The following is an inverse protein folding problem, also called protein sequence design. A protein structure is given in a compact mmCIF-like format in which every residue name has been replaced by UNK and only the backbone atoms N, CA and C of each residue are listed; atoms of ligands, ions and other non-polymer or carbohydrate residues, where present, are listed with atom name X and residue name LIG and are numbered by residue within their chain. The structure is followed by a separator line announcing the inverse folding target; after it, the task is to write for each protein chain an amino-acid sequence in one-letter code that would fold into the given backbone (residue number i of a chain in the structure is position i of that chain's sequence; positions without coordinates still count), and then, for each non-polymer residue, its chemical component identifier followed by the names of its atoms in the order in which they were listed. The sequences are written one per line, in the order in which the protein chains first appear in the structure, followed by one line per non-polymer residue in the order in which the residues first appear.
data_IF_398053233689
#
_entry.id   IF_398053233689
#
_cell.length_a   1.000
_cell.length_b   1.000
_cell.length_c   1.000
_cell.angle_alpha   90.00
_cell.angle_beta   90.00
_cell.angle_gamma   90.00
#
_symmetry.space_group_name_H-M   'P 1'
#
loop_
_entity.id
_entity.type
_entity.pdbx_description
1 polymer ?
#
# COMPACT_ATOMS: atom_id res chain seq x y z
N UNK A 1 16.47 -59.14 7.58
CA UNK A 1 15.87 -57.68 6.64
C UNK A 1 17.12 -56.46 7.39
N UNK A 2 17.82 -56.39 7.76
CA UNK A 2 18.19 -55.04 8.80
C UNK A 2 19.57 -54.95 7.09
N UNK A 3 20.14 -55.98 6.67
CA UNK A 3 21.79 -55.96 6.02
C UNK A 3 21.56 -55.30 4.35
N UNK A 4 20.51 -55.54 3.97
CA UNK A 4 19.96 -55.01 2.47
C UNK A 4 19.46 -53.32 2.70
N UNK A 5 18.86 -53.43 3.66
CA UNK A 5 18.36 -51.75 3.19
C UNK A 5 19.33 -50.72 3.33
N UNK A 6 20.84 -51.09 4.08
CA UNK A 6 22.13 -50.32 4.34
C UNK A 6 22.69 -50.19 2.96
N UNK A 7 22.96 -51.27 2.25
CA UNK A 7 23.52 -51.38 1.02
C UNK A 7 22.63 -50.20 -0.26
N UNK A 8 21.40 -50.29 0.37
CA UNK A 8 20.58 -49.43 -0.81
C UNK A 8 21.01 -47.81 -0.98
N UNK A 9 20.59 -47.90 0.84
CA UNK A 9 21.46 -46.54 0.78
C UNK A 9 22.45 -46.19 0.71
N UNK A 10 23.55 -46.39 0.52
CA UNK A 10 24.98 -46.61 0.16
C UNK A 10 25.08 -46.35 -1.60
N UNK A 11 24.41 -46.68 -1.66
CA UNK A 11 24.47 -46.46 -3.44
C UNK A 11 23.72 -45.52 -4.32
N UNK A 12 22.50 -45.27 -3.34
CA UNK A 12 21.91 -43.61 -3.48
C UNK A 12 22.55 -42.61 -3.24
N UNK A 13 23.58 -42.82 -2.34
CA UNK A 13 24.09 -41.59 -2.02
C UNK A 13 25.43 -41.40 -2.84
N UNK A 14 26.26 -42.64 -3.53
CA UNK A 14 27.45 -42.89 -4.20
C UNK A 14 26.94 -41.98 -5.67
N UNK A 15 25.39 -42.62 -5.83
CA UNK A 15 25.15 -42.00 -7.27
C UNK A 15 24.67 -40.73 -7.25
N UNK A 16 24.26 -39.80 -6.16
CA UNK A 16 23.74 -38.59 -6.40
C UNK A 16 25.19 -37.59 -5.99
N UNK A 17 26.36 -38.40 -5.37
CA UNK A 17 27.62 -37.57 -5.54
C UNK A 17 28.69 -37.35 -6.86
N UNK A 18 27.97 -38.78 -7.56
CA UNK A 18 28.94 -38.63 -8.76
C UNK A 18 28.25 -37.80 -9.79
N UNK A 19 26.85 -37.21 -9.59
CA UNK A 19 26.22 -36.88 -10.60
C UNK A 19 26.57 -35.04 -10.31
N UNK A 20 27.43 -34.43 -8.87
CA UNK A 20 27.65 -33.37 -8.62
C UNK A 20 28.70 -32.66 -8.99
N UNK A 21 30.18 -33.71 -9.45
CA UNK A 21 30.94 -33.39 -9.56
C UNK A 21 31.97 -33.56 -11.20
N UNK A 22 31.08 -33.76 -12.14
CA UNK A 22 31.52 -33.87 -13.43
C UNK A 22 30.46 -33.48 -14.41
N UNK A 23 30.53 -32.07 -15.03
CA UNK A 23 30.69 -31.38 -15.78
C UNK A 23 31.21 -30.17 -16.29
N UNK A 24 32.42 -30.03 -16.34
CA UNK A 24 32.92 -28.72 -16.84
C UNK A 24 32.80 -28.41 -17.76
N UNK A 25 32.54 -27.20 -18.74
CA UNK A 25 32.58 -26.69 -20.19
C UNK A 25 33.31 -27.12 -21.04
N UNK A 26 32.60 -27.40 -22.30
CA UNK A 26 32.96 -27.65 -23.74
C UNK A 26 31.78 -28.53 -23.82
N UNK A 27 30.99 -28.34 -25.42
CA UNK A 27 30.26 -29.14 -26.53
C UNK A 27 28.94 -28.85 -26.52
N UNK A 28 28.27 -27.38 -26.28
CA UNK A 28 26.81 -27.69 -27.41
C UNK A 28 26.97 -26.18 -27.60
N UNK A 29 26.95 -26.63 -29.09
CA UNK A 29 25.87 -25.88 -30.37
C UNK A 29 25.55 -24.39 -30.29
N UNK A 30 25.83 -23.50 -30.99
CA UNK A 30 25.12 -22.16 -31.07
C UNK A 30 24.18 -22.37 -31.57
N UNK A 31 23.40 -22.30 -31.23
CA UNK A 31 21.86 -22.16 -31.49
C UNK A 31 21.63 -20.65 -31.50
N UNK A 32 21.07 -19.98 -32.81
CA UNK A 32 20.61 -18.60 -32.80
C UNK A 32 19.73 -18.03 -31.86
N UNK A 33 19.55 -16.71 -31.40
CA UNK A 33 18.98 -16.16 -29.75
C UNK A 33 17.12 -16.10 -30.22
N UNK A 34 16.88 -16.91 -29.71
CA UNK A 34 15.00 -16.99 -29.31
C UNK A 34 14.64 -15.40 -28.95
N UNK A 35 13.59 -14.24 -30.03
CA UNK A 35 13.52 -13.53 -29.44
C UNK A 35 13.08 -13.67 -28.03
N UNK A 36 13.39 -13.34 -26.61
CA UNK A 36 12.53 -13.14 -25.42
C UNK A 36 11.63 -12.15 -25.33
N UNK A 37 10.33 -12.40 -25.18
CA UNK A 37 9.32 -11.66 -24.96
C UNK A 37 9.72 -10.78 -23.63
N UNK A 38 9.90 -9.63 -23.42
CA UNK A 38 9.91 -9.04 -22.40
C UNK A 38 8.97 -8.97 -21.19
N UNK A 39 9.50 -9.84 -19.79
CA UNK A 39 8.96 -9.50 -18.66
C UNK A 39 8.98 -8.28 -18.39
N UNK A 40 7.57 -7.96 -17.60
CA UNK A 40 6.63 -7.11 -17.33
C UNK A 40 6.68 -5.76 -16.44
N UNK A 41 8.35 -6.10 -15.95
CA UNK A 41 8.82 -5.48 -14.59
C UNK A 41 9.91 -5.37 -14.58
N UNK A 42 10.38 -3.95 -15.47
CA UNK A 42 11.44 -3.25 -15.34
C UNK A 42 11.33 -1.57 -15.25
N UNK A 43 10.76 -1.20 -14.60
CA UNK A 43 10.48 0.30 -14.13
C UNK A 43 11.59 1.02 -14.39
N UNK A 44 12.50 0.77 -15.23
CA UNK A 44 13.60 1.70 -15.57
C UNK A 44 14.34 2.07 -17.00
N UNK A 45 12.92 1.89 -18.02
CA UNK A 45 13.12 2.22 -19.02
C UNK A 45 12.37 3.28 -19.86
N UNK A 46 11.35 3.56 -19.07
CA UNK A 46 9.93 4.37 -19.21
C UNK A 46 10.31 5.91 -18.59
N UNK A 47 11.75 6.13 -17.74
CA UNK A 47 12.37 7.52 -18.00
C UNK A 47 13.57 7.82 -18.83
N UNK A 48 14.19 6.99 -19.79
CA UNK A 48 14.49 7.79 -20.86
C UNK A 48 13.59 7.55 -22.22
N UNK A 49 12.67 7.33 -22.27
CA UNK A 49 11.85 7.64 -23.31
C UNK A 49 10.91 8.73 -23.45
N UNK A 50 10.50 8.98 -21.74
CA UNK A 50 9.52 10.35 -21.31
C UNK A 50 10.47 11.60 -20.97
N UNK A 51 11.15 11.53 -21.37
CA UNK A 51 12.36 12.46 -21.23
C UNK A 51 13.04 13.07 -22.37
N UNK A 52 13.05 12.50 -23.31
CA UNK A 52 13.30 12.63 -24.97
C UNK A 52 11.55 13.52 -25.38
N UNK A 53 10.88 12.88 -25.28
CA UNK A 53 9.86 12.91 -25.90
C UNK A 53 9.30 14.64 -25.12
N UNK A 54 9.61 14.62 -24.32
CA UNK A 54 9.50 16.38 -23.59
C UNK A 54 10.75 17.15 -23.82
N UNK A 55 11.42 17.10 -24.05
CA UNK A 55 12.70 17.92 -24.81
C UNK A 55 12.33 18.30 -26.20
N UNK A 56 12.01 17.48 -27.07
CA UNK A 56 11.62 17.58 -28.37
C UNK A 56 10.12 17.99 -29.06
N UNK A 57 9.22 18.26 -27.74
CA UNK A 57 7.89 18.84 -28.08
C UNK A 57 8.07 20.22 -27.73
N UNK A 58 8.72 20.14 -26.71
CA UNK A 58 9.42 21.92 -25.97
C UNK A 58 9.95 22.93 -27.00
N UNK A 59 10.87 22.10 -27.69
CA UNK A 59 11.69 22.62 -29.20
C UNK A 59 10.87 22.97 -30.39
N UNK A 60 9.72 22.05 -30.88
CA UNK A 60 8.70 22.27 -31.29
C UNK A 60 7.49 23.22 -31.11
N UNK A 61 7.21 23.37 -29.68
CA UNK A 61 6.55 24.42 -29.43
C UNK A 61 7.23 25.91 -29.07
N UNK A 62 8.67 25.60 -28.86
CA UNK A 62 9.37 27.36 -29.03
C UNK A 62 9.32 27.59 -30.21
N UNK A 63 9.62 26.28 -31.15
CA UNK A 63 9.75 27.08 -32.63
C UNK A 63 8.25 27.49 -33.26
N UNK A 64 7.65 27.10 -32.92
CA UNK A 64 5.99 27.24 -33.16
C UNK A 64 5.76 28.61 -32.74
N UNK A 65 6.41 28.55 -31.40
CA UNK A 65 5.86 30.27 -31.17
C UNK A 65 6.71 31.25 -31.55
N UNK A 66 7.98 31.15 -32.06
CA UNK A 66 8.84 32.02 -32.57
C UNK A 66 8.10 32.18 -34.18
N UNK A 67 7.60 31.29 -34.69
CA UNK A 67 7.33 31.60 -36.14
C UNK A 67 6.03 32.34 -35.92
N UNK A 68 5.40 32.18 -34.80
CA UNK A 68 3.89 32.91 -34.45
C UNK A 68 4.39 34.48 -34.49
N UNK A 69 5.76 34.54 -33.55
CA UNK A 69 5.92 35.97 -33.29
C UNK A 69 6.08 36.94 -34.11
N UNK A 70 6.73 36.10 -35.08
CA UNK A 70 7.10 36.37 -37.02
C UNK A 70 6.07 36.72 -37.70
N UNK A 71 5.30 35.96 -37.40
CA UNK A 71 3.89 36.41 -38.44
C UNK A 71 2.79 37.55 -37.70
N UNK A 72 2.89 37.65 -36.34
CA UNK A 72 2.09 38.67 -35.67
C UNK A 72 3.16 40.15 -35.72
N UNK A 73 4.27 40.05 -35.70
CA UNK A 73 5.16 41.12 -36.21
C UNK A 73 4.90 41.32 -37.83
N UNK A 74 4.89 40.92 -38.76
CA UNK A 74 4.74 40.98 -39.92
C UNK A 74 3.32 41.87 -40.14
N UNK A 75 2.44 40.85 -39.95
CA UNK A 75 1.21 41.34 -39.86
C UNK A 75 0.80 42.51 -39.24
N UNK A 76 1.28 42.57 -37.73
CA UNK A 76 1.44 44.43 -37.30
C UNK A 76 1.50 45.54 -37.62
N UNK A 77 3.17 44.81 -38.33
CA UNK A 77 3.70 46.38 -39.78
C UNK A 77 2.99 46.46 -41.05
N UNK A 78 2.61 45.02 -41.20
CA UNK A 78 1.14 45.35 -42.39
C UNK A 78 0.11 46.81 -41.59
N UNK A 79 -0.83 46.01 -40.99
CA UNK A 79 -1.45 46.66 -39.88
C UNK A 79 -1.17 48.52 -39.61
N UNK A 80 -0.30 48.48 -39.39
CA UNK A 80 0.57 49.77 -39.37
C UNK A 80 0.58 50.80 -40.39
N UNK A 81 0.92 50.15 -42.14
CA UNK A 81 1.22 51.12 -42.88
C UNK A 81 -0.15 51.16 -43.45
N UNK A 82 -1.27 50.54 -43.48
CA UNK A 82 -2.51 51.22 -43.32
C UNK A 82 -3.41 51.66 -42.27
N UNK A 83 -2.63 52.53 -41.52
CA UNK A 83 -3.60 53.33 -40.73
C UNK A 83 -4.38 52.69 -39.45
N UNK A 84 -4.16 51.24 -38.99
CA UNK A 84 -5.68 49.99 -38.47
C UNK A 84 -5.08 49.91 -36.95
N UNK A 85 -6.08 50.21 -36.35
CA UNK A 85 -5.60 49.51 -34.71
C UNK A 85 -5.52 48.16 -34.55
N UNK A 86 -4.37 47.93 -33.62
CA UNK A 86 -4.45 46.59 -33.08
C UNK A 86 -5.35 46.24 -32.67
N UNK A 87 -5.54 44.53 -32.64
CA UNK A 87 -6.61 44.14 -32.98
C UNK A 87 -6.45 42.82 -31.64
N UNK A 88 -6.96 43.45 -30.32
CA UNK A 88 -7.39 42.64 -29.15
C UNK A 88 -8.35 41.27 -29.32
N UNK A 89 -9.56 41.45 -30.42
CA UNK A 89 -10.53 40.10 -30.53
C UNK A 89 -9.71 38.91 -30.98
N UNK A 90 -8.19 38.81 -31.22
CA UNK A 90 -7.62 37.73 -31.65
C UNK A 90 -7.29 37.24 -30.30
N UNK A 91 -6.76 37.60 -29.35
CA UNK A 91 -6.08 37.12 -27.94
C UNK A 91 -7.23 36.26 -27.21
N UNK A 92 -8.32 36.83 -26.91
CA UNK A 92 -9.41 36.34 -26.35
C UNK A 92 -10.05 35.07 -26.93
N UNK A 93 -10.13 34.74 -27.83
CA UNK A 93 -10.57 33.36 -28.64
C UNK A 93 -9.28 32.32 -28.71
N UNK A 94 -8.25 32.88 -28.13
CA UNK A 94 -6.82 31.96 -28.43
C UNK A 94 -6.93 31.48 -27.08
N UNK A 95 -7.04 32.49 -26.17
CA UNK A 95 -7.23 31.98 -24.53
C UNK A 95 -8.32 30.78 -24.51
N UNK A 96 -9.52 31.17 -24.83
CA UNK A 96 -10.56 30.51 -24.99
C UNK A 96 -10.51 28.73 -25.57
N UNK A 97 -9.67 28.90 -26.48
CA UNK A 97 -9.70 27.69 -27.09
C UNK A 97 -8.21 26.84 -26.54
N UNK A 98 -7.29 27.94 -25.77
CA UNK A 98 -6.66 27.01 -24.96
C UNK A 98 -7.03 26.55 -23.78
N UNK A 99 -7.95 27.49 -23.16
CA UNK A 99 -9.07 26.61 -21.87
C UNK A 99 -9.58 25.38 -22.31
N UNK A 100 -10.21 25.69 -23.49
CA UNK A 100 -11.29 24.13 -23.87
C UNK A 100 -10.47 23.01 -24.39
N UNK A 101 -8.94 23.41 -24.81
CA UNK A 101 -7.81 22.36 -25.36
C UNK A 101 -7.16 20.99 -23.77
N UNK A 102 -7.18 22.22 -22.86
CA UNK A 102 -6.59 21.88 -21.66
C UNK A 102 -8.12 20.89 -20.48
N UNK A 103 -9.54 21.14 -20.78
CA UNK A 103 -10.31 21.01 -20.55
C UNK A 103 -10.68 19.42 -20.82
N UNK A 104 -10.58 19.46 -22.39
CA UNK A 104 -10.94 18.27 -23.40
C UNK A 104 -9.83 17.41 -22.74
N UNK A 105 -8.14 17.51 -22.61
CA UNK A 105 -7.50 16.88 -22.31
C UNK A 105 -7.44 15.97 -20.63
N UNK A 106 -7.79 16.81 -19.52
CA UNK A 106 -8.32 17.10 -18.47
C UNK A 106 -9.64 15.30 -18.53
N UNK A 107 -11.07 15.52 -19.40
CA UNK A 107 -11.71 14.72 -19.43
C UNK A 107 -11.39 13.02 -20.22
N UNK A 108 -10.27 13.36 -20.96
CA UNK A 108 -9.82 11.93 -21.45
C UNK A 108 -8.81 11.44 -20.67
N UNK A 109 -7.87 12.20 -19.88
CA UNK A 109 -7.18 11.51 -18.75
C UNK A 109 -8.42 10.99 -17.75
N UNK A 110 -9.06 11.56 -16.87
CA UNK A 110 -10.34 11.16 -16.28
C UNK A 110 -11.18 10.17 -17.03
N UNK A 111 -11.89 9.89 -17.81
CA UNK A 111 -12.30 8.76 -18.97
C UNK A 111 -11.41 7.18 -18.59
N UNK A 112 -10.19 7.63 -19.32
CA UNK A 112 -8.88 6.75 -19.30
C UNK A 112 -8.87 6.04 -17.86
N UNK A 113 -8.91 6.96 -16.76
CA UNK A 113 -8.56 6.68 -15.51
C UNK A 113 -10.06 5.91 -14.89
N UNK A 114 -11.01 6.07 -15.54
CA UNK A 114 -12.23 5.92 -15.16
C UNK A 114 -12.49 4.44 -15.59
N UNK A 115 -11.98 3.89 -17.15
CA UNK A 115 -11.88 2.87 -17.56
C UNK A 115 -10.64 1.57 -16.88
N UNK A 116 -9.47 2.10 -16.18
CA UNK A 116 -8.50 1.99 -15.67
C UNK A 116 -9.63 1.14 -14.09
N UNK A 117 -10.01 1.91 -13.78
CA UNK A 117 -10.52 1.42 -12.74
C UNK A 117 -11.75 0.46 -12.74
N UNK A 118 -12.67 0.47 -13.75
CA UNK A 118 -13.48 -0.54 -14.03
C UNK A 118 -12.89 -1.79 -14.28
N UNK A 119 -12.05 -1.75 -15.53
CA UNK A 119 -11.06 -3.03 -15.74
C UNK A 119 -10.53 -3.82 -14.62
N UNK A 120 -10.08 -3.06 -13.61
CA UNK A 120 -9.79 -3.51 -12.04
C UNK A 120 -10.76 -4.29 -11.48
N UNK A 121 -11.79 -3.94 -11.34
CA UNK A 121 -12.92 -3.97 -10.81
C UNK A 121 -13.60 -5.14 -11.51
N UNK A 122 -13.50 -5.35 -12.70
CA UNK A 122 -13.98 -6.59 -13.75
C UNK A 122 -13.49 -8.16 -13.25
N UNK A 123 -11.96 -7.18 -13.75
CA UNK A 123 -11.03 -8.51 -13.07
C UNK A 123 -10.99 -8.95 -11.71
N UNK A 124 -11.43 -8.38 -10.84
CA UNK A 124 -11.30 -8.64 -9.26
C UNK A 124 -12.79 -9.43 -9.11
N UNK A 125 -14.37 -9.18 -10.13
CA UNK A 125 -15.24 -9.69 -10.23
C UNK A 125 -14.88 -11.15 -10.96
N UNK A 126 -13.90 -11.44 -11.50
CA UNK A 126 -13.94 -12.92 -12.34
C UNK A 126 -13.39 -13.78 -11.61
N UNK A 127 -11.99 -12.80 -10.80
CA UNK A 127 -11.17 -14.18 -9.96
C UNK A 127 -11.67 -14.19 -8.45
N UNK A 128 -12.91 -13.71 -8.07
CA UNK A 128 -13.47 -14.27 -7.33
C UNK A 128 -14.86 -15.03 -7.64
N UNK A 129 -15.34 -15.01 -8.87
CA UNK A 129 -15.88 -16.03 -9.78
C UNK A 129 -15.22 -17.42 -9.95
N UNK A 130 -14.07 -17.05 -10.38
CA UNK A 130 -13.04 -18.44 -10.78
C UNK A 130 -12.93 -19.33 -9.60
N UNK A 131 -12.65 -18.42 -8.24
CA UNK A 131 -12.49 -19.70 -6.73
C UNK A 131 -13.60 -19.91 -6.66
N UNK A 132 -14.42 -19.52 -6.67
CA UNK A 132 -16.16 -19.83 -6.23
C UNK A 132 -16.50 -21.34 -6.79
N UNK A 133 -16.00 -20.96 -8.52
CA UNK A 133 -16.46 -22.14 -9.28
C UNK A 133 -15.52 -23.58 -8.89
N UNK A 134 -14.26 -22.82 -8.72
CA UNK A 134 -13.23 -24.15 -7.91
C UNK A 134 -13.67 -24.65 -6.70
N UNK A 135 -13.97 -24.37 -5.62
CA UNK A 135 -14.35 -24.38 -4.69
C UNK A 135 -15.96 -25.55 -4.51
N UNK A 136 -16.86 -24.93 -5.44
CA UNK A 136 -18.02 -25.90 -5.75
C UNK A 136 -17.65 -26.72 -6.47
N UNK A 137 -16.57 -26.90 -7.35
CA UNK A 137 -16.06 -27.89 -8.15
C UNK A 137 -15.52 -29.19 -7.13
N UNK A 138 -14.72 -28.77 -5.77
CA UNK A 138 -13.67 -29.49 -5.05
C UNK A 138 -15.31 -30.19 -3.78
N UNK A 139 -15.56 -29.53 -3.63
CA UNK A 139 -17.07 -30.10 -2.83
C UNK A 139 -17.62 -30.91 -3.27
N UNK A 140 -18.07 -30.79 -4.37
CA UNK A 140 -18.77 -31.74 -5.67
C UNK A 140 -18.00 -33.15 -5.61
N UNK A 141 -16.53 -33.21 -5.87
CA UNK A 141 -15.88 -34.01 -6.00
C UNK A 141 -15.46 -34.99 -4.76
N UNK A 142 -15.29 -33.90 -3.65
CA UNK A 142 -15.07 -34.49 -2.41
C UNK A 142 -16.39 -35.11 -1.66
N UNK A 143 -17.70 -34.75 -1.95
CA UNK A 143 -18.89 -35.20 -1.65
C UNK A 143 -18.87 -36.78 -2.13
N UNK A 144 -18.84 -36.79 -3.55
CA UNK A 144 -18.45 -38.14 -4.56
C UNK A 144 -17.68 -39.00 -3.88
N UNK A 145 -16.92 -38.58 -3.44
CA UNK A 145 -15.74 -39.43 -2.70
C UNK A 145 -16.31 -40.21 -1.40
N UNK A 146 -16.76 -39.19 -0.79
CA UNK A 146 -17.28 -39.85 0.77
C UNK A 146 -18.34 -40.42 0.50
N UNK A 147 -19.40 -40.67 -0.85
CA UNK A 147 -20.31 -41.17 -1.10
C UNK A 147 -19.83 -42.66 -1.41
N UNK A 148 -18.80 -42.81 -2.32
CA UNK A 148 -18.64 -44.23 -2.48
C UNK A 148 -17.67 -45.33 -1.65
N UNK A 149 -16.76 -44.18 -1.13
CA UNK A 149 -16.44 -44.75 0.28
C UNK A 149 -17.38 -45.34 2.02
N UNK A 150 -18.32 -44.78 1.60
CA UNK A 150 -19.63 -45.28 2.46
C UNK A 150 -20.10 -46.44 1.84
N UNK A 151 -20.27 -46.49 0.10
CA UNK A 151 -21.05 -47.48 -0.54
C UNK A 151 -20.09 -48.77 0.34
N UNK A 152 -18.63 -48.61 -0.04
CA UNK A 152 -17.91 -49.42 0.20
C UNK A 152 -17.20 -50.19 1.03
N UNK A 153 -17.65 -49.04 2.58
CA UNK A 153 -17.41 -49.87 3.68
C UNK A 153 -18.99 -50.28 3.90
N UNK A 154 -20.28 -50.10 3.43
CA UNK A 154 -21.66 -50.90 3.90
C UNK A 154 -21.77 -52.15 2.81
N UNK A 155 -20.89 -52.09 1.40
CA UNK A 155 -20.67 -53.39 0.92
C UNK A 155 -20.00 -54.27 2.01
N UNK A 156 -18.64 -54.17 2.48
CA UNK A 156 -17.89 -55.23 3.28
C UNK A 156 -18.61 -55.51 4.36
N UNK A 157 -19.57 -54.60 5.13
CA UNK A 157 -19.95 -55.27 6.38
C UNK A 157 -21.05 -55.98 6.06
N UNK A 158 -21.68 -55.77 4.91
CA UNK A 158 -22.81 -56.77 4.70
C UNK A 158 -22.31 -58.06 3.99
N UNK A 159 -21.30 -57.63 3.72
CA UNK A 159 -20.38 -59.28 2.47
C UNK A 159 -20.05 -60.19 4.09
N UNK A 160 -19.47 -59.12 5.28
CA UNK A 160 -19.54 -59.82 6.51
C UNK A 160 -19.94 -60.66 7.26
N UNK A 161 -21.52 -59.94 7.09
CA UNK A 161 -22.95 -60.60 7.52
C UNK A 161 -23.22 -61.78 6.89
N UNK A 162 -23.11 -61.98 5.89
CA UNK A 162 -23.44 -63.50 4.84
C UNK A 162 -22.59 -64.02 5.40
N UNK A 163 -21.59 -63.71 5.29
CA UNK A 163 -20.09 -64.66 5.62
C UNK A 163 -20.51 -65.08 7.26
N UNK A 164 -21.12 -64.16 8.08
CA UNK A 164 -20.87 -64.90 9.74
C UNK A 164 -22.25 -65.64 9.55
N UNK A 165 -23.37 -65.67 8.76
CA UNK A 165 -24.88 -66.08 8.62
C UNK A 165 -24.70 -67.26 8.17
N UNK A 166 -24.03 -67.47 6.99
CA UNK A 166 -23.71 -69.07 6.55
C UNK A 166 -23.12 -69.73 7.49
N UNK A 167 -21.85 -69.15 7.96
CA UNK A 167 -20.84 -69.96 8.81
C UNK A 167 -22.29 -70.46 10.16
N UNK A 168 -22.58 -69.53 10.55
CA UNK A 168 -23.54 -70.31 11.72
C UNK A 168 -24.71 -71.24 10.92
N UNK A 169 -25.41 -70.97 9.88
CA UNK A 169 -25.85 -71.88 9.33
C UNK A 169 -25.57 -73.59 9.41
N UNK A 170 -24.14 -73.33 8.81
CA UNK A 170 -23.38 -74.61 8.13
C UNK A 170 -23.18 -75.01 9.67
N UNK A 171 -23.05 -75.02 11.03
CA UNK A 171 -22.17 -75.33 12.39
C UNK A 171 -23.72 -75.21 12.81
N UNK A 172 -24.73 -74.62 12.56
CA UNK A 172 -26.11 -75.21 13.23
C UNK A 172 -26.78 -76.67 12.39
N UNK A 173 -26.56 -77.06 11.44
CA UNK A 173 -26.38 -78.48 10.57
C UNK A 173 -25.88 -79.41 10.94
N UNK A 174 -23.96 -78.68 10.84
CA UNK A 174 -23.25 -80.01 11.62
C UNK A 174 -23.76 -80.56 12.86
N UNK A 175 -24.01 -79.16 14.03
CA UNK A 175 -24.71 -79.76 15.10
C UNK A 175 -26.00 -80.77 15.38
N UNK A 176 -27.16 -80.38 14.13
CA UNK A 176 -28.41 -81.05 14.18
C UNK A 176 -28.15 -82.52 13.49
N UNK A 177 -26.89 -82.64 12.55
CA UNK A 177 -26.66 -83.58 11.98
C UNK A 177 -25.99 -84.96 13.29
N UNK A 178 -25.28 -84.09 14.03
CA UNK A 178 -23.95 -84.79 14.95
C UNK A 178 -25.06 -85.05 16.69
N UNK A 179 -26.13 -84.45 16.86
CA UNK A 179 -27.22 -85.02 17.55
C UNK A 179 -28.53 -86.15 16.78
N UNK A 180 -28.45 -85.90 15.69
CA UNK A 180 -29.58 -86.93 15.07
C UNK A 180 -28.69 -88.47 14.99
N UNK A 181 -27.38 -88.43 14.95
CA UNK A 181 -26.19 -89.44 14.80
C UNK A 181 -26.12 -89.97 16.20
N UNK A 182 -26.20 -89.11 17.46
CA UNK A 182 -26.44 -89.46 18.40
C UNK A 182 -27.63 -90.07 19.12
N UNK A 183 -28.86 -90.01 18.45
CA UNK A 183 -29.91 -90.20 19.06
C UNK A 183 -30.44 -91.54 18.39
N UNK A 184 -29.77 -91.52 16.90
CA UNK A 184 -30.17 -92.85 16.25
C UNK A 184 -29.46 -93.78 17.22
N UNK A 185 -28.13 -93.58 17.64
CA UNK A 185 -26.92 -94.47 18.21
C UNK A 185 -27.66 -95.00 19.23
N UNK A 186 -28.30 -94.27 20.43
CA UNK A 186 -29.22 -94.59 21.23
C UNK A 186 -30.45 -95.30 21.41
N UNK A 187 -30.74 -95.02 20.27
CA UNK A 187 -32.02 -96.58 19.52
C UNK A 187 -32.11 -97.18 19.11
N UNK A 188 -30.67 -97.44 18.45
CA UNK A 188 -30.55 -98.94 18.14
C UNK A 188 -29.66 -99.75 19.15
N UNK A 189 -28.84 -98.92 20.45
CA UNK A 189 -28.26 -100.01 21.56
C UNK A 189 -29.33 -100.04 22.63
N UNK A 190 -30.42 -100.63 22.31
CA UNK A 190 -31.74 -100.91 23.04
C UNK A 190 -31.38 -101.72 24.06
N UNK A 191 -30.55 -101.42 25.15
CA UNK A 191 -30.57 -101.97 26.61
C UNK A 191 -29.12 -101.02 27.41
N UNK A 192 -29.47 -99.76 27.86
CA UNK A 192 -28.15 -99.30 28.63
C UNK A 192 -28.49 -99.92 29.92
N UNK A 193 -27.04 -100.17 29.84
CA UNK A 193 -26.38 -101.24 31.09
C UNK A 193 -26.69 -99.88 31.81
N UNK A 194 -26.71 -99.32 33.46
CA UNK A 194 -26.81 -98.78 34.27
C UNK A 194 -25.36 -98.30 34.57
N UNK A 195 -24.52 -98.95 34.36
CA UNK A 195 -23.10 -98.40 34.55
C UNK A 195 -22.56 -97.71 33.61
N UNK A 196 -22.94 -98.01 32.06
CA UNK A 196 -22.72 -97.17 30.91
C UNK A 196 -23.42 -95.79 30.72
N UNK A 197 -25.07 -95.62 31.10
CA UNK A 197 -25.56 -94.77 31.76
C UNK A 197 -25.06 -93.63 32.95
N UNK A 198 -24.43 -94.07 34.21
CA UNK A 198 -23.73 -93.23 34.79
C UNK A 198 -22.17 -92.77 34.25
N UNK A 199 -21.34 -93.37 33.42
CA UNK A 199 -20.47 -93.17 32.62
C UNK A 199 -20.79 -92.14 31.53
N UNK A 200 -21.51 -92.29 30.76
CA UNK A 200 -22.16 -91.05 30.13
C UNK A 200 -22.41 -89.94 30.66
N UNK A 201 -22.96 -90.20 31.93
CA UNK A 201 -23.26 -88.56 32.70
C UNK A 201 -22.25 -88.00 33.20
N UNK A 202 -21.28 -88.65 33.94
CA UNK A 202 -19.64 -88.10 34.09
C UNK A 202 -19.54 -87.58 32.79
N UNK A 203 -19.32 -88.34 31.26
CA UNK A 203 -18.53 -87.68 30.63
C UNK A 203 -19.16 -86.27 30.09
N UNK A 204 -20.87 -86.13 30.05
CA UNK A 204 -21.47 -85.02 29.77
C UNK A 204 -21.34 -83.83 30.93
N UNK A 205 -21.57 -84.40 32.23
CA UNK A 205 -21.16 -83.52 33.23
C UNK A 205 -19.34 -82.82 32.93
N UNK A 206 -18.60 -83.55 32.29
CA UNK A 206 -17.27 -83.41 31.78
C UNK A 206 -17.18 -82.42 31.14
N UNK A 207 -17.97 -82.68 29.94
CA UNK A 207 -18.35 -81.89 29.06
C UNK A 207 -19.28 -80.55 29.25
N UNK A 208 -19.86 -80.61 29.92
CA UNK A 208 -20.65 -79.25 30.33
C UNK A 208 -19.80 -78.27 30.91
N UNK A 209 -18.76 -78.75 31.89
CA UNK A 209 -17.88 -78.43 32.74
C UNK A 209 -16.32 -77.26 32.04
N UNK A 210 -16.49 -77.97 31.06
CA UNK A 210 -15.63 -78.07 29.94
C UNK A 210 -16.03 -76.85 28.72
N UNK A 211 -17.50 -76.83 28.88
CA UNK A 211 -18.20 -75.63 27.72
C UNK A 211 -18.17 -74.70 28.78
N UNK A 212 -18.43 -74.49 30.14
CA UNK A 212 -18.51 -73.51 31.10
C UNK A 212 -17.21 -72.80 31.35
N UNK A 213 -16.22 -73.36 31.30
CA UNK A 213 -14.78 -72.84 31.42
C UNK A 213 -14.36 -72.15 30.09
N UNK A 214 -14.85 -72.71 28.85
CA UNK A 214 -14.46 -72.24 27.60
C UNK A 214 -15.74 -70.48 27.32
N UNK A 215 -16.83 -70.88 27.97
CA UNK A 215 -17.15 -69.35 28.07
C UNK A 215 -16.97 -68.26 29.37
N UNK A 216 -16.12 -68.59 30.81
CA UNK A 216 -15.72 -67.88 31.10
C UNK A 216 -14.88 -67.50 30.49
N UNK A 217 -13.70 -68.24 29.54
CA UNK A 217 -12.69 -67.64 29.30
C UNK A 217 -12.93 -66.37 27.99
N UNK A 218 -14.05 -67.13 27.66
CA UNK A 218 -14.36 -66.29 25.94
C UNK A 218 -15.14 -64.85 26.83
N UNK A 219 -15.41 -64.52 27.83
CA UNK A 219 -16.11 -63.07 28.41
C UNK A 219 -14.67 -62.55 28.92
N UNK A 220 -13.70 -62.99 29.55
CA UNK A 220 -12.84 -62.61 30.53
C UNK A 220 -11.87 -61.96 28.72
N UNK A 221 -12.05 -62.75 27.97
CA UNK A 221 -10.68 -62.49 26.91
C UNK A 221 -12.01 -61.08 25.57
N UNK A 222 -12.89 -61.47 25.96
CA UNK A 222 -13.98 -60.13 25.65
C UNK A 222 -13.73 -59.24 26.06
N UNK A 223 -13.72 -59.31 27.17
CA UNK A 223 -13.29 -57.90 28.65
C UNK A 223 -12.03 -56.93 28.21
N UNK A 224 -10.82 -58.01 28.08
CA UNK A 224 -9.54 -57.65 27.68
C UNK A 224 -9.86 -56.84 26.23
N UNK A 225 -10.54 -57.49 25.44
CA UNK A 225 -10.29 -56.89 23.82
C UNK A 225 -10.76 -55.58 23.73
N UNK A 226 -12.46 -55.28 24.66
CA UNK A 226 -12.99 -54.19 24.79
C UNK A 226 -12.32 -53.42 25.67
N UNK A 227 -11.74 -53.74 26.65
CA UNK A 227 -10.73 -52.42 26.95
C UNK A 227 -9.81 -51.88 26.60
N UNK A 228 -9.41 -53.16 25.41
CA UNK A 228 -7.96 -52.33 24.68
C UNK A 228 -8.90 -51.07 23.44
N UNK A 229 -9.57 -51.95 22.89
CA UNK A 229 -10.55 -50.76 21.49
C UNK A 229 -10.94 -49.50 22.82
N UNK A 230 -11.48 -49.57 23.82
CA UNK A 230 -11.03 -48.05 24.56
C UNK A 230 -9.93 -47.52 24.55
N UNK A 231 -9.28 -48.04 25.18
CA UNK A 231 -7.77 -47.85 25.03
C UNK A 231 -6.91 -46.94 23.89
N UNK A 232 -7.31 -47.65 22.71
CA UNK A 232 -7.12 -47.48 21.54
C UNK A 232 -7.91 -46.08 21.10
N UNK A 233 -9.19 -46.11 21.29
CA UNK A 233 -9.83 -45.04 20.67
C UNK A 233 -9.95 -43.76 21.14
N UNK A 234 -9.88 -43.75 22.67
CA UNK A 234 -9.15 -42.58 23.44
C UNK A 234 -8.05 -42.18 22.95
N UNK A 235 -6.84 -42.83 22.35
CA UNK A 235 -5.32 -42.39 22.18
C UNK A 235 -5.52 -41.65 20.71
N UNK A 236 -6.34 -42.27 19.96
CA UNK A 236 -6.62 -41.90 18.81
C UNK A 236 -7.22 -40.64 18.48
N UNK A 237 -8.03 -39.94 19.69
CA UNK A 237 -8.88 -39.31 20.28
C UNK A 237 -8.38 -37.83 20.46
N UNK A 238 -7.27 -38.47 21.42
CA UNK A 238 -6.62 -37.63 22.17
C UNK A 238 -5.12 -37.14 21.36
N UNK A 239 -4.70 -38.22 20.42
CA UNK A 239 -3.99 -37.73 19.19
C UNK A 239 -4.28 -36.56 18.11
N UNK A 240 -6.06 -36.71 17.68
CA UNK A 240 -6.61 -35.57 16.81
C UNK A 240 -6.65 -34.90 17.41
N UNK A 241 -7.08 -34.63 18.85
CA UNK A 241 -7.10 -33.04 19.53
C UNK A 241 -5.78 -32.45 19.64
N UNK A 242 -4.83 -33.38 19.73
CA UNK A 242 -3.18 -32.48 19.78
C UNK A 242 -3.14 -31.95 18.44
N UNK A 243 -3.33 -33.03 17.07
CA UNK A 243 -3.62 -32.41 15.63
C UNK A 243 -4.13 -30.92 15.41
N UNK A 244 -5.37 -30.86 16.13
CA UNK A 244 -6.19 -29.79 15.78
C UNK A 244 -5.88 -28.48 16.81
N UNK A 245 -4.89 -29.10 18.53
CA UNK A 245 -4.20 -27.67 18.79
C UNK A 245 -3.48 -27.19 18.19
N UNK A 246 -2.15 -27.90 17.42
CA UNK A 246 -1.15 -27.49 16.86
C UNK A 246 -1.54 -26.56 15.29
N UNK A 247 -3.05 -26.98 14.60
CA UNK A 247 -3.22 -26.22 13.60
C UNK A 247 -3.93 -24.96 13.96
N UNK A 248 -4.50 -25.05 15.58
CA UNK A 248 -5.36 -23.50 15.54
C UNK A 248 -3.61 -22.75 16.47
N UNK A 249 -3.25 -22.99 17.20
CA UNK A 249 -1.69 -22.56 17.33
C UNK A 249 -0.94 -21.79 16.22
N UNK A 250 -1.16 -22.42 14.92
CA UNK A 250 0.27 -22.08 14.13
C UNK A 250 -1.03 -20.81 12.90
N UNK A 251 -2.27 -21.33 13.20
CA UNK A 251 -3.32 -20.25 12.39
C UNK A 251 -3.29 -18.90 13.56
N UNK A 252 -3.38 -19.43 14.97
CA UNK A 252 -2.84 -17.70 15.84
C UNK A 252 -1.51 -16.88 15.53
N UNK A 253 -0.66 -17.99 15.19
CA UNK A 253 0.75 -17.24 15.00
C UNK A 253 0.53 -16.42 13.79
N UNK A 254 -0.09 -17.30 12.69
CA UNK A 254 0.05 -16.30 11.51
C UNK A 254 -0.96 -15.43 11.18
N UNK A 255 -2.29 -15.14 12.30
CA UNK A 255 -2.80 -13.74 12.35
C UNK A 255 -2.32 -12.79 12.81
N UNK A 256 -0.93 -12.85 14.17
CA UNK A 256 -0.31 -12.36 14.82
C UNK A 256 1.11 -11.93 14.08
N UNK A 257 1.51 -12.34 12.80
CA UNK A 257 2.41 -11.91 12.30
C UNK A 257 2.09 -11.37 11.16
N UNK A 258 0.03 -11.35 10.37
CA UNK A 258 0.20 -10.47 9.73
C UNK A 258 -0.88 -9.37 9.78
N UNK A 259 -0.65 -9.75 11.23
CA UNK A 259 -1.58 -7.93 12.27
C UNK A 259 -0.28 -7.46 12.67
N UNK A 260 1.33 -7.72 13.09
CA UNK A 260 2.30 -6.99 13.12
C UNK A 260 2.98 -6.49 11.65
N UNK A 261 2.81 -7.32 10.60
CA UNK A 261 2.98 -6.61 9.32
C UNK A 261 2.71 -5.67 8.68
N UNK A 262 1.26 -5.96 8.80
CA UNK A 262 -0.11 -4.60 8.45
C UNK A 262 0.27 -3.22 9.51
N UNK A 263 0.62 -3.33 10.55
CA UNK A 263 0.96 -2.42 11.68
C UNK A 263 2.66 -1.94 11.15
N UNK A 264 3.47 -2.29 11.03
CA UNK A 264 4.76 -2.16 10.23
C UNK A 264 4.77 -1.75 9.25
N UNK A 265 3.79 -1.49 8.31
CA UNK A 265 3.32 -1.35 6.70
C UNK A 265 2.98 0.38 7.28
N UNK A 266 1.71 0.42 7.93
CA UNK A 266 1.10 1.47 8.15
C UNK A 266 2.22 2.54 9.05
N UNK A 267 2.82 1.98 9.95
CA UNK A 267 3.76 3.10 10.55
C UNK A 267 5.18 3.79 9.63
N UNK A 268 5.35 2.90 8.70
CA UNK A 268 6.76 3.21 7.37
C UNK A 268 5.98 4.22 6.47
N UNK A 269 4.66 3.90 6.22
CA UNK A 269 4.11 4.54 5.38
C UNK A 269 3.67 5.96 5.65
N UNK A 270 3.27 6.28 7.29
CA UNK A 270 3.14 7.26 7.88
C UNK A 270 4.31 8.15 8.17
N UNK A 271 5.53 7.22 8.55
CA UNK A 271 7.13 7.94 8.78
C UNK A 271 6.93 9.00 7.27
N UNK A 272 7.38 7.70 5.76
CA UNK A 272 6.99 8.37 4.39
C UNK A 272 6.46 9.75 4.16
N UNK A 273 5.22 9.57 4.49
CA UNK A 273 4.44 10.75 4.16
C UNK A 273 4.92 11.83 5.14
N UNK A 274 4.78 11.74 6.42
CA UNK A 274 5.49 12.87 7.06
C UNK A 274 7.11 13.47 6.17
N UNK A 275 7.89 12.96 5.92
CA UNK A 275 9.22 13.04 4.97
C UNK A 275 8.60 13.65 3.84
N UNK A 276 7.78 13.25 3.06
CA UNK A 276 7.28 13.96 2.04
C UNK A 276 6.73 15.18 2.20
N UNK A 277 5.92 15.60 3.52
CA UNK A 277 5.09 16.78 3.37
C UNK A 277 6.34 17.95 4.07
N UNK A 278 7.56 17.39 4.98
CA UNK A 278 8.35 18.03 5.18
C UNK A 278 9.22 18.37 3.90
N UNK A 279 9.41 17.61 3.05
CA UNK A 279 10.20 17.84 1.52
C UNK A 279 9.07 18.95 1.02
N UNK A 280 8.52 18.88 0.75
CA UNK A 280 7.40 19.33 -0.12
C UNK A 280 7.40 20.76 0.18
N UNK A 281 6.94 20.63 1.71
CA UNK A 281 7.38 22.36 2.38
C UNK A 281 8.38 23.00 2.43
N UNK A 282 9.72 22.36 2.58
CA UNK A 282 10.87 22.90 1.91
C UNK A 282 11.17 23.38 0.63
N UNK A 283 10.83 22.31 -0.06
CA UNK A 283 10.97 22.93 -1.59
C UNK A 283 9.85 23.99 -2.48
N UNK A 284 8.53 23.68 -1.93
CA UNK A 284 7.73 25.22 -1.83
C UNK A 284 8.22 26.55 -1.21
N UNK A 285 9.28 26.28 -0.01
CA UNK A 285 9.63 27.85 0.59
C UNK A 285 11.02 27.39 -0.07
N UNK A 286 11.95 26.57 -1.11
CA UNK A 286 13.04 27.19 -1.61
C UNK A 286 12.69 27.42 -3.35
N UNK A 287 11.60 26.82 -3.75
CA UNK A 287 11.47 27.49 -5.06
C UNK A 287 10.33 28.78 -5.24
N UNK A 288 9.53 28.93 -4.42
CA UNK A 288 8.14 30.14 -4.67
C UNK A 288 9.25 30.94 -4.08
N UNK A 289 9.65 31.08 -2.77
CA UNK A 289 9.56 32.33 -1.86
C UNK A 289 11.28 32.66 -2.06
N UNK A 290 12.47 32.02 -2.17
CA UNK A 290 13.87 32.35 -2.71
C UNK A 290 13.37 33.19 -4.41
N UNK A 291 12.76 32.66 -5.02
CA UNK A 291 12.81 33.72 -6.76
C UNK A 291 11.72 35.08 -6.35
N UNK A 292 10.95 34.85 -5.23
CA UNK A 292 9.77 35.71 -4.99
C UNK A 292 10.90 36.78 -4.05
N UNK A 293 11.53 36.75 -3.23
CA UNK A 293 12.14 37.20 -2.31
C UNK A 293 12.81 38.88 -2.44
N UNK A 294 13.89 38.66 -4.13
CA UNK A 294 14.09 39.62 -4.87
C UNK A 294 13.22 40.52 -5.22
N UNK A 295 12.08 40.24 -5.67
CA UNK A 295 10.55 40.57 -5.88
C UNK A 295 9.49 41.57 -4.73
N UNK A 296 9.83 40.84 -3.80
CA UNK A 296 9.26 41.31 -2.52
C UNK A 296 10.03 42.16 -1.57
N UNK A 297 11.18 42.41 -1.47
CA UNK A 297 12.40 42.97 -0.94
C UNK A 297 12.59 44.57 -1.47
N UNK A 298 12.43 44.39 -3.32
CA UNK A 298 12.49 45.00 -4.21
C UNK A 298 10.72 46.20 -3.70
N UNK A 299 9.77 45.55 -3.99
CA UNK A 299 8.74 46.01 -3.56
C UNK A 299 8.02 47.08 -2.53
N UNK A 300 9.01 46.34 -0.96
CA UNK A 300 9.25 47.24 0.33
C UNK A 300 9.81 48.21 -0.27
N UNK A 301 11.20 48.01 -1.02
CA UNK A 301 11.72 49.13 -0.48
C UNK A 301 11.66 50.35 -1.31
N UNK A 302 10.52 50.64 -2.75
CA UNK A 302 10.00 51.14 -3.41
C UNK A 302 9.01 51.05 -3.21
N UNK A 303 8.16 51.05 -1.83
CA UNK A 303 6.59 51.46 -1.07
C UNK A 303 6.13 52.88 -1.20
N UNK A 304 7.45 53.74 -0.40
CA UNK A 304 7.83 55.11 -0.79
C UNK A 304 7.63 55.90 -1.80
N UNK A 305 7.64 55.45 -2.65
CA UNK A 305 7.87 56.30 -3.83
C UNK A 305 6.80 57.22 -4.15
N UNK A 306 5.27 56.80 -4.19
CA UNK A 306 3.87 57.61 -4.18
C UNK A 306 4.20 58.71 -3.12
N UNK A 307 4.74 58.70 -1.90
CA UNK A 307 4.99 59.50 -0.96
C UNK A 307 5.94 60.63 -1.64
N UNK A 308 7.30 60.08 -2.24
CA UNK A 308 8.37 60.61 -2.30
C UNK A 308 7.73 62.20 -3.57
N UNK A 309 6.56 61.16 -4.40
CA UNK A 309 6.08 62.15 -5.34
C UNK A 309 5.18 63.53 -5.32
N UNK A 310 4.54 63.02 -3.76
CA UNK A 310 4.23 64.17 -3.47
C UNK A 310 4.38 65.19 -2.26
N UNK A 311 5.73 64.91 -1.88
CA UNK A 311 6.42 66.03 -0.93
C UNK A 311 6.72 67.39 -1.85
N UNK A 312 6.94 67.31 -3.27
CA UNK A 312 7.08 68.60 -3.68
C UNK A 312 5.60 69.07 -4.14
N UNK A 313 4.74 68.90 -3.88
CA UNK A 313 3.90 68.87 -4.11
C UNK A 313 3.18 69.86 -2.81
N UNK A 314 3.31 69.12 -1.70
CA UNK A 314 2.63 69.43 -0.38
C UNK A 314 3.66 70.44 0.01
N UNK A 315 5.04 70.40 -0.04
CA UNK A 315 5.59 71.28 0.85
C UNK A 315 5.94 73.00 0.11
N UNK A 316 5.04 72.66 -0.76
CA UNK A 316 5.22 74.83 -1.33
C UNK A 316 5.21 75.53 -0.31
N UNK A 317 5.07 76.89 -0.37
CA UNK A 317 4.93 77.81 0.17
C UNK A 317 3.17 78.19 0.05
N UNK A 318 2.41 77.66 -0.44
CA UNK A 318 1.03 77.27 -0.31
C UNK A 318 0.24 76.07 -0.76
N UNK A 319 0.63 75.00 -0.22
CA UNK A 319 0.30 73.77 -0.42
C UNK A 319 -1.33 73.45 -0.70
N UNK A 320 -1.79 73.13 -1.44
CA UNK A 320 -3.26 72.72 -1.81
C UNK A 320 -3.92 71.66 -0.74
N UNK A 321 -5.17 71.78 0.46
CA UNK A 321 -5.19 70.79 1.60
C UNK A 321 -5.48 69.37 0.51
N UNK A 322 -6.28 69.82 -0.24
CA UNK A 322 -6.33 68.51 -0.81
C UNK A 322 -5.03 67.24 -1.29
N UNK A 323 -3.55 68.13 -1.47
CA UNK A 323 -2.15 67.37 -1.79
C UNK A 323 -2.00 66.88 -0.51
N UNK A 324 -1.96 67.46 0.85
CA UNK A 324 -1.88 66.89 2.05
C UNK A 324 -2.38 66.15 2.45
N UNK A 325 -3.66 66.34 2.05
CA UNK A 325 -4.74 64.34 2.90
C UNK A 325 -4.49 63.55 1.84
N UNK A 326 -4.12 63.80 0.48
CA UNK A 326 -3.52 62.69 -0.60
C UNK A 326 -2.49 62.09 0.22
N UNK A 327 -1.74 63.15 0.54
CA UNK A 327 -0.30 62.54 0.72
C UNK A 327 -0.44 61.45 2.71
N UNK A 328 -1.50 62.61 3.05
CA UNK A 328 -1.69 61.00 4.60
C UNK A 328 -1.86 60.05 4.36
N UNK A 329 -3.49 59.83 3.28
CA UNK A 329 -3.90 58.72 2.89
C UNK A 329 -2.72 57.88 2.00
N UNK A 330 -1.75 58.05 1.10
CA UNK A 330 -0.40 57.16 0.57
C UNK A 330 0.14 57.07 1.90
N UNK A 331 0.54 57.49 2.34
CA UNK A 331 1.36 57.21 4.00
C UNK A 331 0.67 56.31 4.93
N UNK A 332 -0.80 56.50 4.83
CA UNK A 332 -1.62 55.38 5.96
C UNK A 332 -1.64 53.68 5.08
N UNK A 333 -1.32 53.81 3.78
CA UNK A 333 -1.59 52.68 2.82
C UNK A 333 -0.26 52.20 3.24
N UNK A 334 1.09 52.85 2.89
CA UNK A 334 2.17 52.75 3.30
C UNK A 334 2.65 51.67 4.65
N UNK A 335 1.71 52.80 5.38
CA UNK A 335 1.95 52.07 6.77
C UNK A 335 1.40 50.35 6.84
N UNK A 336 0.27 50.63 6.64
CA UNK A 336 -0.76 49.07 6.70
C UNK A 336 0.37 47.82 5.66
N UNK A 337 0.92 48.26 4.75
CA UNK A 337 1.54 47.38 4.02
C UNK A 337 2.48 46.85 5.11
N UNK A 338 2.92 47.79 5.16
CA UNK A 338 4.88 47.37 6.20
C UNK A 338 4.18 46.64 7.34
N UNK A 339 3.06 47.12 7.65
CA UNK A 339 2.28 45.87 9.51
C UNK A 339 1.73 44.63 8.26
N UNK A 340 1.12 44.75 7.86
CA UNK A 340 0.50 43.23 6.94
C UNK A 340 2.01 42.35 7.20
N UNK A 341 2.87 43.22 6.38
CA UNK A 341 4.41 41.95 6.25
C UNK A 341 4.86 41.97 6.85
N UNK A 342 4.83 42.77 8.32
CA UNK A 342 5.53 42.62 9.28
C UNK A 342 5.04 41.35 10.34
N UNK A 343 3.54 41.03 10.12
CA UNK A 343 2.83 39.84 10.82
C UNK A 343 3.76 38.82 9.62
N UNK A 344 3.38 38.74 8.01
CA UNK A 344 3.65 38.02 7.20
C UNK A 344 4.77 37.25 8.07
N UNK A 345 6.10 38.35 8.40
CA UNK A 345 7.18 37.52 8.50
C UNK A 345 7.32 36.98 9.89
N UNK A 346 6.62 37.31 11.19
CA UNK A 346 6.26 36.99 12.08
C UNK A 346 5.81 35.69 12.25
N UNK A 347 4.87 35.60 11.09
CA UNK A 347 4.23 34.15 11.05
C UNK A 347 5.51 32.94 10.17
N UNK A 348 6.29 33.64 9.03
CA UNK A 348 6.84 33.33 8.70
C UNK A 348 8.17 32.42 9.20
N UNK A 349 8.61 33.14 10.33
CA UNK A 349 9.63 32.85 11.30
C UNK A 349 9.04 31.69 12.03
N UNK A 350 7.90 31.85 12.80
CA UNK A 350 7.71 31.31 13.78
C UNK A 350 7.53 29.77 12.88
N UNK A 351 7.18 29.33 11.47
CA UNK A 351 7.12 28.25 10.65
C UNK A 351 8.66 27.61 10.59
N UNK A 352 9.56 28.87 10.38
CA UNK A 352 10.94 28.28 9.85
C UNK A 352 11.96 28.58 10.30
N UNK A 353 11.70 29.27 11.70
CA UNK A 353 13.01 29.61 12.65
C UNK A 353 14.06 30.46 11.88
N UNK A 354 14.14 30.90 10.84
CA UNK A 354 14.92 31.85 9.97
C UNK A 354 15.72 33.01 10.37
N UNK A 355 16.51 33.42 10.95
CA UNK A 355 17.19 34.48 12.07
C UNK A 355 16.55 35.90 10.91
N UNK A 356 17.04 35.97 9.58
CA UNK A 356 16.99 36.68 8.84
C UNK A 356 15.77 37.77 8.80
N UNK A 357 14.54 36.66 8.69
CA UNK A 357 13.14 37.55 8.22
C UNK A 357 13.06 38.17 9.93
N UNK A 358 14.07 38.21 11.00
CA UNK A 358 13.67 39.35 11.91
C UNK A 358 14.31 40.39 11.31
N UNK A 359 15.32 40.26 10.96
CA UNK A 359 15.75 41.71 10.46
C UNK A 359 15.11 42.19 9.22
N UNK A 360 14.49 41.49 8.42
CA UNK A 360 13.41 42.49 7.06
C UNK A 360 12.37 43.04 8.36
N UNK A 361 11.83 42.29 9.14
CA UNK A 361 10.68 42.24 10.43
C UNK A 361 11.30 44.26 11.01
N UNK A 362 12.45 44.27 11.09
CA UNK A 362 12.75 45.26 12.30
C UNK A 362 12.49 46.18 11.60
N UNK A 363 13.34 46.35 10.10
CA UNK A 363 13.65 47.00 8.93
C UNK A 363 11.76 47.85 8.80
N UNK A 364 11.15 46.55 8.05
CA UNK A 364 9.57 47.42 8.32
C UNK A 364 8.79 47.50 9.18
N UNK A 365 9.36 47.33 10.75
CA UNK A 365 8.68 48.08 11.69
C UNK A 365 9.26 49.22 11.71
N UNK A 366 9.92 49.58 11.08
CA UNK A 366 11.15 51.16 11.68
C UNK A 366 10.12 51.68 10.67
N UNK A 367 9.93 51.13 9.34
CA UNK A 367 9.57 52.19 7.97
C UNK A 367 7.99 52.71 8.28
N UNK A 368 7.22 51.40 9.50
CA UNK A 368 5.82 51.94 10.02
C UNK A 368 5.83 52.98 11.16
N UNK A 369 6.99 52.99 11.55
CA UNK A 369 7.16 53.59 12.96
C UNK A 369 7.53 55.00 12.58
N UNK A 370 8.43 55.69 11.45
CA UNK A 370 8.90 56.75 10.45
C UNK A 370 7.42 57.29 9.92
N UNK A 371 6.94 55.82 9.29
CA UNK A 371 4.91 56.85 8.83
C UNK A 371 4.48 57.42 9.62
N UNK A 372 4.01 57.07 11.28
CA UNK A 372 3.54 57.21 12.08
C UNK A 372 3.75 58.46 12.72
N UNK A 373 5.02 59.14 12.86
CA UNK A 373 6.36 60.29 12.77
C UNK A 373 5.38 60.98 11.93
N UNK A 374 5.83 60.89 11.02
CA UNK A 374 5.26 61.74 9.79
C UNK A 374 4.16 62.19 9.67
N UNK A 375 3.33 61.22 9.73
CA UNK A 375 1.33 61.13 9.56
C UNK A 375 1.23 62.70 10.86
N UNK A 376 1.88 62.23 11.99
CA UNK A 376 1.41 62.70 13.35
C UNK A 376 1.81 64.00 12.58
N UNK A 377 2.99 64.48 12.58
CA UNK A 377 3.69 65.53 11.90
C UNK A 377 2.56 66.45 10.91
N UNK A 378 2.16 65.63 9.88
CA UNK A 378 0.92 66.79 8.75
C UNK A 378 0.04 66.47 9.96
N UNK A 379 -0.75 65.77 10.48
CA UNK A 379 -1.52 66.32 11.34
C UNK A 379 -1.89 67.41 12.09
N UNK A 380 -0.49 67.78 12.85
CA UNK A 380 -0.11 68.94 13.61
C UNK A 380 -0.37 70.38 12.68
N UNK A 381 0.24 69.82 11.53
CA UNK A 381 0.37 71.29 10.86
C UNK A 381 1.76 71.88 10.82
N UNK A 382 3.12 70.60 11.16
CA UNK A 382 4.28 71.25 11.43
C UNK A 382 4.93 71.97 10.30
N UNK A 383 6.74 72.58 10.51
CA UNK A 383 6.85 73.44 9.39
C UNK A 383 7.30 72.54 8.70
N UNK A 384 7.47 72.80 7.09
CA UNK A 384 7.92 72.55 6.00
C UNK A 384 9.43 71.83 5.83
N UNK A 385 10.44 72.19 6.63
CA UNK A 385 11.51 71.64 6.47
C UNK A 385 11.47 70.44 7.72
N UNK A 386 10.51 70.09 8.96
CA UNK A 386 10.40 69.35 9.47
C UNK A 386 9.94 67.90 8.78
N UNK A 387 8.82 68.32 8.02
CA UNK A 387 8.49 67.58 7.38
C UNK A 387 8.93 66.75 6.46
N UNK A 388 10.14 67.72 5.45
CA UNK A 388 11.31 66.93 4.75
C UNK A 388 11.99 66.67 5.36
N UNK A 389 12.46 66.75 6.55
CA UNK A 389 13.36 65.78 7.24
C UNK A 389 12.40 64.11 7.80
N UNK A 390 11.33 64.09 7.69
CA UNK A 390 10.81 63.40 8.26
C UNK A 390 10.46 62.41 7.31
N UNK A 391 10.32 62.93 5.73
CA UNK A 391 9.61 62.17 4.81
C UNK A 391 10.99 61.69 4.36
N UNK A 392 12.75 62.44 4.81
CA UNK A 392 13.46 61.73 3.97
C UNK A 392 13.67 60.59 5.14
N UNK A 393 13.85 60.90 6.49
CA UNK A 393 13.32 59.66 7.19
C UNK A 393 12.92 58.20 7.05
N UNK A 394 11.94 58.69 6.28
CA UNK A 394 10.97 57.81 6.08
C UNK A 394 11.68 56.79 4.76
N UNK A 395 12.14 57.87 3.58
CA UNK A 395 13.09 57.30 2.55
C UNK A 395 14.03 56.08 2.77
N UNK A 396 15.01 57.03 3.92
CA UNK A 396 16.19 56.08 4.48
C UNK A 396 16.32 54.84 5.13
N UNK A 397 14.87 55.44 5.79
CA UNK A 397 14.12 53.60 6.34
C UNK A 397 13.44 52.71 5.16
N UNK A 398 12.97 53.24 4.31
CA UNK A 398 13.14 51.72 2.87
C UNK A 398 13.91 51.42 2.42
N UNK A 399 14.85 52.32 2.23
CA UNK A 399 16.14 51.59 1.56
C UNK A 399 16.86 51.00 2.64
N UNK A 400 16.82 50.91 3.87
CA UNK A 400 17.66 50.23 4.82
C UNK A 400 17.12 48.30 5.08
N UNK A 401 15.86 48.21 4.06
CA UNK A 401 15.16 46.86 4.31
C UNK A 401 16.31 46.34 3.37
N UNK A 402 16.59 45.49 3.84
CA UNK A 402 17.83 44.21 2.96
C UNK A 402 18.07 43.76 1.55
N UNK A 403 18.58 43.67 0.91
CA UNK A 403 18.21 43.50 -0.41
C UNK A 403 18.55 41.82 -0.26
N UNK A 404 18.39 40.80 -1.62
CA UNK A 404 18.29 39.42 -1.07
C UNK A 404 20.10 39.17 -0.94
N UNK A 405 21.10 40.26 -1.99
CA UNK A 405 21.98 40.24 -1.53
C UNK A 405 22.86 40.30 -0.43
N UNK A 406 22.36 40.92 0.25
CA UNK A 406 22.72 41.45 1.64
C UNK A 406 22.62 40.46 2.63
N UNK A 407 21.31 39.96 2.51
CA UNK A 407 21.01 38.31 3.44
C UNK A 407 21.90 37.13 2.62
N UNK A 408 21.99 37.11 1.45
CA UNK A 408 23.07 36.08 1.09
C UNK A 408 23.76 36.10 1.69
N UNK A 409 24.57 37.19 1.88
CA UNK A 409 25.93 37.41 2.64
C UNK A 409 26.26 37.04 3.91
N UNK A 410 24.72 37.76 4.91
CA UNK A 410 25.08 37.71 5.96
C UNK A 410 24.43 36.67 6.73
N UNK A 411 23.33 35.32 5.86
CA UNK A 411 22.86 34.36 6.39
C UNK A 411 22.92 33.30 5.10
N UNK A 412 24.30 33.34 5.02
CA UNK A 412 24.82 32.09 3.95
C UNK A 412 24.79 30.98 4.10
N UNK A 413 24.68 30.93 5.47
CA UNK A 413 24.70 29.47 5.96
C UNK A 413 23.18 28.73 6.24
N UNK A 414 22.26 29.90 6.66
CA UNK A 414 20.64 29.81 6.85
C UNK A 414 19.83 29.50 5.09
N UNK A 415 20.74 30.08 4.53
CA UNK A 415 20.17 30.22 3.64
C UNK A 415 20.59 28.94 2.03
N UNK A 416 21.51 28.36 2.42
CA UNK A 416 22.52 27.38 1.98
C UNK A 416 21.87 25.77 2.05
N UNK A 417 21.37 25.90 3.76
CA UNK A 417 21.21 24.28 4.12
C UNK A 417 20.08 23.93 4.12
N UNK A 418 19.31 24.23 2.60
CA UNK A 418 18.47 23.56 2.19
C UNK A 418 18.53 22.81 0.98
N UNK A 419 19.98 22.49 0.81
CA UNK A 419 20.18 21.71 -0.12
C UNK A 419 21.08 20.16 0.43
N UNK A 420 21.30 19.96 1.22
CA UNK A 420 21.99 18.88 1.66
C UNK A 420 21.31 17.99 2.86
N UNK A 421 20.60 17.51 2.75
CA UNK A 421 19.96 16.35 3.97
C UNK A 421 18.98 15.56 3.06
#
# INVERSE_FOLDING_TARGET
MGAECSKFIRDLCSTIFCCCRKRKRSDLTILPPVPRHPDPYNLSTQQYYSTNNRFQDNDFQRQMAENRQRFDQRMDDVRRQVGLPTSGFSADLESQNYQIGREERERREEAEHQKRLEKIRAESREKRERIRRLNDESEREENRRLRMERELQNDRVQEMIERAREDNKRKNREMENETEREIKRIREEGKFDNEEHEREKERLQLRSRLVDDRIQNNDLNFRRENIEREQELQRAQDEQNKRRRKIDNDFERKRERMYEEAERRRTEMNRQFEEIQKMMLRKVWNEIIERNWTNRLNSLRNANNDSKRLVSRCLRATPNPSDVEEWKEVLKTLRRTMHDESSNLSQMYSNTGKSFLIDIKDSVNLVSQKCDALLGALHNGENASHLRQLSNEVDRSCMSIPTLAELKNNYYTEMRNNSSL
#
